data_IF_412063142692
#
_entry.id   IF_412063142692
#
_cell.length_a   1.000
_cell.length_b   1.000
_cell.length_c   1.000
_cell.angle_alpha   90.00
_cell.angle_beta   90.00
_cell.angle_gamma   90.00
#
_symmetry.space_group_name_H-M   'P 1'
#
loop_
_entity.id
_entity.type
_entity.pdbx_description
1 polymer ?
#
# COMPACT_ATOMS: atom_id res chain seq x y z
N UNK A 1 2.19 12.75 -5.43
CA UNK A 1 2.49 12.46 -6.74
C UNK A 1 2.47 13.10 -8.08
N UNK A 2 3.41 14.12 -8.65
CA UNK A 2 3.25 13.97 -9.84
C UNK A 2 1.90 14.01 -11.14
N UNK A 3 2.19 12.70 -11.26
CA UNK A 3 1.12 12.12 -12.44
C UNK A 3 -0.30 11.98 -11.82
N UNK A 4 -0.76 11.63 -10.18
CA UNK A 4 -2.11 11.96 -9.49
C UNK A 4 -2.74 13.65 -9.59
N UNK A 5 -1.53 15.01 -10.07
CA UNK A 5 -2.04 16.23 -10.22
C UNK A 5 -1.98 16.52 -11.70
N UNK A 6 -1.68 15.37 -12.60
CA UNK A 6 -2.07 15.50 -13.97
C UNK A 6 -2.86 14.63 -14.53
N UNK A 7 -3.75 14.31 -13.63
CA UNK A 7 -4.54 13.01 -14.03
C UNK A 7 -4.76 11.91 -14.61
N UNK A 8 -3.21 11.56 -14.80
CA UNK A 8 -2.54 10.56 -15.06
C UNK A 8 -2.74 8.71 -14.32
N UNK A 9 -3.88 8.88 -13.79
CA UNK A 9 -4.34 7.91 -12.59
C UNK A 9 -3.65 6.53 -12.90
N UNK A 10 -3.61 6.22 -14.03
CA UNK A 10 -2.76 4.86 -14.06
C UNK A 10 -1.46 4.51 -13.73
N UNK A 11 -0.59 5.91 -13.96
CA UNK A 11 0.95 6.33 -13.38
C UNK A 11 1.05 6.20 -12.68
N UNK A 12 -0.17 7.12 -11.35
CA UNK A 12 -0.14 7.59 -10.46
C UNK A 12 -0.31 6.21 -9.19
N UNK A 13 -1.19 4.83 -9.72
CA UNK A 13 -1.56 3.91 -8.82
C UNK A 13 -0.19 3.23 -8.81
N UNK A 14 0.76 2.98 -9.96
CA UNK A 14 1.94 2.61 -9.90
C UNK A 14 2.64 3.53 -9.24
N UNK A 15 2.85 4.49 -9.43
CA UNK A 15 3.98 5.01 -8.53
C UNK A 15 3.50 4.89 -7.01
N UNK A 16 2.33 5.13 -6.59
CA UNK A 16 1.85 4.64 -4.98
C UNK A 16 2.25 3.10 -4.80
N UNK A 17 1.53 2.19 -5.77
CA UNK A 17 2.07 0.70 -5.51
C UNK A 17 3.74 0.25 -5.15
N UNK A 18 4.40 1.23 -5.87
CA UNK A 18 5.63 1.30 -5.49
C UNK A 18 6.17 2.00 -3.99
N UNK A 19 5.43 2.96 -3.75
CA UNK A 19 5.69 3.41 -2.17
C UNK A 19 5.36 2.57 -1.20
N UNK A 20 4.52 1.62 -1.22
CA UNK A 20 3.64 0.82 -0.24
C UNK A 20 4.64 -0.08 -0.55
N UNK A 21 5.05 -1.07 -1.35
CA UNK A 21 6.25 -1.68 -1.74
C UNK A 21 7.69 -1.20 -0.55
N UNK A 22 7.79 -0.32 -0.55
CA UNK A 22 8.88 0.23 -0.15
C UNK A 22 8.61 0.22 1.65
N UNK A 23 7.15 0.88 1.79
CA UNK A 23 6.78 0.91 2.88
C UNK A 23 5.33 0.88 3.13
N UNK A 24 4.58 0.32 3.76
CA UNK A 24 3.17 0.27 3.80
C UNK A 24 2.69 0.66 4.74
N UNK A 25 3.19 1.50 5.37
CA UNK A 25 2.70 2.43 6.59
C UNK A 25 1.88 3.39 6.48
N UNK A 26 2.48 3.95 4.92
CA UNK A 26 2.53 5.56 4.30
C UNK A 26 0.68 5.33 4.10
N UNK A 27 0.14 5.82 4.91
CA UNK A 27 -1.53 6.19 4.58
C UNK A 27 -1.81 7.14 3.75
N UNK A 28 -1.30 7.94 3.34
CA UNK A 28 -1.74 8.72 2.16
C UNK A 28 -0.93 7.66 0.94
N UNK A 29 -0.46 6.99 0.62
CA UNK A 29 -0.50 6.74 -0.21
C UNK A 29 -1.45 4.99 -0.54
N UNK A 30 -2.53 4.81 0.53
CA UNK A 30 -3.27 3.58 0.93
C UNK A 30 -4.48 4.52 0.22
N UNK A 31 -4.51 5.68 0.79
CA UNK A 31 -5.82 6.44 0.58
C UNK A 31 -6.04 7.38 -0.72
N UNK A 32 -4.41 7.25 -1.43
CA UNK A 32 -4.56 7.50 -2.86
C UNK A 32 -5.21 6.44 -3.73
N UNK A 33 -4.46 4.86 -3.66
CA UNK A 33 -4.80 3.79 -4.22
C UNK A 33 -6.29 3.41 -4.16
N UNK A 34 -6.67 3.64 -3.10
CA UNK A 34 -8.07 3.44 -3.02
C UNK A 34 -8.54 3.92 -4.01
N UNK A 35 -8.71 5.44 -3.63
CA UNK A 35 -9.47 6.90 -4.57
C UNK A 35 -8.94 6.37 -6.32
N UNK A 36 -8.00 6.15 -6.23
CA UNK A 36 -7.84 5.64 -7.80
C UNK A 36 -8.45 4.58 -8.39
N UNK A 37 -8.50 3.64 -7.40
CA UNK A 37 -9.31 2.11 -7.98
C UNK A 37 -10.30 2.71 -8.01
N UNK A 38 -11.20 3.49 -7.44
CA UNK A 38 -12.21 3.53 -7.75
C UNK A 38 -12.94 4.35 -9.02
N UNK A 39 -12.06 5.62 -9.29
CA UNK A 39 -11.91 5.98 -10.42
C UNK A 39 -11.71 5.33 -11.78
N UNK A 40 -10.65 4.54 -11.62
CA UNK A 40 -10.22 3.20 -12.57
C UNK A 40 -11.42 2.43 -12.87
N UNK A 41 -12.21 1.83 -11.69
CA UNK A 41 -13.58 0.75 -12.03
C UNK A 41 -14.80 1.68 -12.58
N UNK A 42 -15.12 2.81 -12.22
CA UNK A 42 -16.18 3.88 -12.75
C UNK A 42 -16.00 3.54 -14.20
N UNK A 43 -14.44 3.87 -14.58
CA UNK A 43 -14.10 4.68 -16.17
C UNK A 43 -13.90 2.99 -17.36
N UNK A 44 -12.83 2.22 -16.44
CA UNK A 44 -13.06 1.07 -17.61
C UNK A 44 -13.40 -0.15 -16.92
N UNK A 45 -14.34 0.06 -15.82
CA UNK A 45 -15.05 -1.74 -15.68
C UNK A 45 -14.21 -2.74 -14.57
N UNK A 46 -14.69 -3.41 -14.59
CA UNK A 46 -13.65 -4.40 -13.93
C UNK A 46 -12.45 -4.76 -14.57
N UNK A 47 -12.15 -4.55 -15.41
CA UNK A 47 -11.15 -4.71 -16.51
C UNK A 47 -9.71 -3.74 -16.43
N UNK A 48 -10.06 -2.24 -15.69
CA UNK A 48 -9.33 -1.66 -15.62
C UNK A 48 -7.30 -1.66 -15.28
N UNK A 49 -7.62 -3.20 -14.65
CA UNK A 49 -6.53 -4.03 -14.34
C UNK A 49 -5.53 -3.96 -15.52
N UNK A 50 -6.09 -4.61 -16.89
CA UNK A 50 -5.47 -4.72 -17.85
C UNK A 50 -5.15 -3.68 -18.47
N UNK A 51 -5.52 -2.70 -18.41
CA UNK A 51 -4.95 -1.12 -18.80
C UNK A 51 -3.57 -0.76 -17.95
N UNK A 52 -3.86 -1.05 -16.89
CA UNK A 52 -2.88 -1.12 -15.73
C UNK A 52 -0.63 -0.92 -16.78
N UNK A 53 0.07 0.01 -16.99
CA UNK A 53 1.00 -0.51 -17.01
C UNK A 53 1.98 -1.34 -15.97
N UNK A 54 2.89 -1.74 -16.07
CA UNK A 54 3.51 -2.92 -15.33
C UNK A 54 3.98 -2.16 -13.99
N UNK A 55 3.93 -2.76 -13.25
CA UNK A 55 4.01 -2.05 -11.58
C UNK A 55 5.30 -3.06 -11.19
N UNK A 56 6.39 -2.14 -11.34
CA UNK A 56 8.09 -2.76 -10.92
C UNK A 56 8.30 -3.19 -9.29
N UNK A 57 8.89 -4.14 -9.36
CA UNK A 57 9.03 -4.93 -8.04
C UNK A 57 10.26 -3.95 -7.62
N UNK A 58 9.83 -3.45 -6.46
CA UNK A 58 10.63 -3.24 -5.47
C UNK A 58 11.80 -4.21 -4.42
N UNK A 59 13.25 -4.37 -4.78
CA UNK A 59 13.88 -5.14 -3.70
C UNK A 59 13.66 -5.36 -2.68
N UNK A 60 13.92 -6.71 -1.90
CA UNK A 60 13.39 -6.79 -0.41
C UNK A 60 14.30 -5.54 0.73
N UNK A 61 15.36 -5.67 0.03
CA UNK A 61 16.25 -4.50 0.78
C UNK A 61 15.86 -2.97 1.07
N UNK A 62 14.90 -2.56 -0.01
CA UNK A 62 14.53 -1.68 -0.06
C UNK A 62 13.45 -1.18 0.44
N UNK A 63 12.82 -2.41 1.48
CA UNK A 63 11.77 -2.06 2.65
C UNK A 63 11.90 -2.31 3.81
N UNK A 64 11.23 -0.73 3.82
CA UNK A 64 11.51 0.09 5.36
C UNK A 64 10.89 -0.74 6.36
N UNK A 65 9.51 -0.89 6.42
CA UNK A 65 8.41 -1.86 7.55
C UNK A 65 8.86 -2.59 7.45
N UNK A 66 9.61 -3.82 6.88
CA UNK A 66 9.61 -5.26 6.93
C UNK A 66 10.44 -5.79 8.34
N UNK A 67 11.20 -4.72 8.94
CA UNK A 67 11.83 -5.02 10.27
C UNK A 67 11.35 -3.83 11.38
N UNK A 68 10.44 -3.69 11.38
CA UNK A 68 10.26 -3.21 12.55
C UNK A 68 9.93 -4.26 13.40
N UNK A 69 10.43 -4.15 14.60
CA UNK A 69 10.10 -5.00 15.62
C UNK A 69 9.06 -4.13 16.55
N UNK A 70 8.05 -5.07 16.65
CA UNK A 70 7.09 -4.96 17.13
C UNK A 70 7.46 -4.10 18.50
N UNK A 71 6.49 -3.10 19.28
CA UNK A 71 6.83 -2.31 20.00
C UNK A 71 6.79 -3.37 21.64
N UNK A 72 7.54 -2.96 22.57
CA UNK A 72 7.42 -3.45 23.53
C UNK A 72 6.10 -3.95 24.35
N UNK A 73 5.29 -2.34 24.17
CA UNK A 73 3.95 -2.32 24.51
C UNK A 73 2.92 -3.53 23.90
N UNK A 74 3.22 -3.94 22.39
CA UNK A 74 2.52 -4.82 21.76
C UNK A 74 2.65 -6.12 21.90
N UNK A 75 4.31 -6.05 22.24
CA UNK A 75 4.29 -7.36 22.76
C UNK A 75 4.01 -8.13 23.95
N UNK A 76 3.77 -7.00 24.95
CA UNK A 76 3.44 -6.85 26.45
C UNK A 76 1.63 -7.47 26.04
N UNK A 77 1.42 -6.69 25.48
CA UNK A 77 -0.57 -6.70 24.79
C UNK A 77 -0.85 -8.16 24.38
N UNK A 78 0.15 -8.66 23.46
CA UNK A 78 0.11 -9.91 22.98
C UNK A 78 -0.01 -10.66 23.92
N UNK A 79 1.04 -10.72 24.83
CA UNK A 79 1.13 -11.68 25.79
C UNK A 79 0.30 -11.73 26.85
N UNK A 80 -0.35 -11.04 27.38
CA UNK A 80 -1.57 -10.68 27.97
C UNK A 80 -2.47 -11.70 27.30
N UNK A 81 -3.47 -11.00 26.57
CA UNK A 81 -4.23 -11.48 25.83
C UNK A 81 -4.31 -13.19 25.41
N UNK A 82 -2.47 -13.66 25.24
CA UNK A 82 -2.44 -15.27 25.46
C UNK A 82 -2.87 -16.07 26.65
N UNK A 83 -2.27 -15.42 27.90
CA UNK A 83 -2.71 -16.00 28.72
C UNK A 83 -4.16 -15.93 29.40
N UNK A 84 -4.91 -15.23 29.45
CA UNK A 84 -6.35 -14.70 29.29
C UNK A 84 -7.41 -15.76 28.42
N UNK A 85 -6.86 -16.77 27.38
CA UNK A 85 -7.40 -17.87 26.70
C UNK A 85 -6.78 -19.04 26.95
N UNK A 86 -6.47 -19.01 28.30
CA UNK A 86 -5.66 -20.17 28.89
C UNK A 86 -6.35 -21.00 30.31
#
# INVERSE_FOLDING_TARGET
MAYESLERYKKAYVDYKTVLQIDISVQAALDSVHRITKMMIEQDGPDWREKLPDIPMVPLSAQQHRREEPSAELLQARAARAEEEK
#
